data_IF_095297671257
#
_entry.id   IF_095297671257
#
_cell.length_a   1.000
_cell.length_b   1.000
_cell.length_c   1.000
_cell.angle_alpha   90.00
_cell.angle_beta   90.00
_cell.angle_gamma   90.00
#
_symmetry.space_group_name_H-M   'P 1'
#
loop_
_entity.id
_entity.type
_entity.pdbx_description
1 polymer ?
#
# COMPACT_ATOMS: atom_id res chain seq x y z
N UNK A 1 9.31 3.58 -31.32
CA UNK A 1 8.77 4.41 -30.58
C UNK A 1 7.40 4.16 -29.81
N UNK A 2 7.43 3.87 -28.65
CA UNK A 2 6.44 3.47 -27.64
C UNK A 2 6.24 4.83 -27.14
N UNK A 3 4.58 5.31 -27.45
CA UNK A 3 4.29 6.38 -26.57
C UNK A 3 4.12 6.37 -25.08
N UNK A 4 4.34 7.14 -24.25
CA UNK A 4 4.06 7.55 -22.91
C UNK A 4 2.87 6.70 -22.72
N UNK A 5 1.80 6.47 -22.85
CA UNK A 5 1.25 5.61 -22.83
C UNK A 5 1.36 4.18 -22.42
N UNK A 6 2.02 3.85 -23.81
CA UNK A 6 2.62 2.48 -23.28
C UNK A 6 3.37 2.06 -22.50
N UNK A 7 4.38 3.06 -22.28
CA UNK A 7 4.85 2.97 -21.15
C UNK A 7 4.07 2.99 -19.71
N UNK A 8 3.07 3.22 -19.49
CA UNK A 8 2.58 3.55 -18.07
C UNK A 8 1.56 2.32 -18.32
N UNK A 9 0.55 1.91 -18.98
CA UNK A 9 0.50 0.52 -19.33
C UNK A 9 1.19 -0.92 -18.67
N UNK A 10 2.16 -0.80 -19.77
CA UNK A 10 3.29 -1.95 -19.45
C UNK A 10 3.54 -2.16 -18.12
N UNK A 11 4.04 -1.10 -17.22
CA UNK A 11 4.29 -0.64 -15.50
C UNK A 11 3.24 -1.26 -14.69
N UNK A 12 2.02 -0.97 -14.87
CA UNK A 12 0.64 -1.48 -14.32
C UNK A 12 0.07 -2.44 -14.79
N UNK A 13 0.30 -3.35 -15.56
CA UNK A 13 0.75 -4.80 -15.83
C UNK A 13 1.50 -5.15 -14.83
N UNK A 14 2.55 -4.80 -14.88
CA UNK A 14 4.19 -5.53 -14.32
C UNK A 14 3.92 -5.60 -12.91
N UNK A 15 3.43 -4.31 -12.08
CA UNK A 15 3.14 -4.11 -11.06
C UNK A 15 1.65 -5.21 -10.49
N UNK A 16 0.57 -5.11 -11.55
CA UNK A 16 -0.85 -6.18 -10.73
C UNK A 16 0.08 -7.60 -10.89
N UNK A 17 0.83 -8.01 -11.76
CA UNK A 17 1.76 -9.54 -11.79
C UNK A 17 2.69 -9.57 -10.32
N UNK A 18 3.11 -8.65 -10.38
CA UNK A 18 3.21 -8.81 -8.80
C UNK A 18 2.86 -8.70 -7.43
N UNK A 19 1.80 -8.27 -7.48
CA UNK A 19 0.89 -7.72 -6.15
C UNK A 19 0.65 -9.22 -6.11
N UNK A 20 0.11 -10.01 -7.56
CA UNK A 20 -0.78 -11.87 -7.29
C UNK A 20 -0.04 -12.57 -7.39
N UNK A 21 1.63 -12.73 -7.50
CA UNK A 21 2.66 -13.14 -7.47
C UNK A 21 2.60 -13.02 -5.90
N UNK A 22 3.11 -11.97 -5.04
CA UNK A 22 2.99 -11.77 -3.47
C UNK A 22 1.84 -12.15 -3.10
N UNK A 23 0.67 -12.09 -3.49
CA UNK A 23 -0.48 -12.73 -3.00
C UNK A 23 -0.61 -14.37 -2.82
N UNK A 24 -0.21 -14.83 -3.94
CA UNK A 24 0.14 -16.53 -3.94
C UNK A 24 0.82 -16.84 -3.34
N UNK A 25 2.00 -15.89 -3.12
CA UNK A 25 3.16 -16.72 -1.94
C UNK A 25 2.66 -16.90 -0.84
N UNK A 26 2.31 -15.60 -0.30
CA UNK A 26 1.48 -15.29 1.38
C UNK A 26 1.01 -16.54 1.66
N UNK A 27 -0.16 -16.23 0.67
CA UNK A 27 -1.31 -17.70 0.82
C UNK A 27 -0.53 -19.27 0.94
N UNK A 28 0.45 -19.50 0.31
CA UNK A 28 0.68 -20.75 0.20
C UNK A 28 2.03 -21.04 1.06
N UNK A 29 2.62 -20.18 1.66
CA UNK A 29 3.70 -20.02 2.57
C UNK A 29 2.89 -20.16 3.92
N UNK A 30 2.00 -19.94 4.08
CA UNK A 30 1.17 -19.42 5.15
C UNK A 30 0.35 -20.97 5.50
N UNK A 31 -0.13 -21.79 4.65
CA UNK A 31 -0.75 -23.21 4.62
C UNK A 31 0.42 -24.02 4.47
N UNK A 32 1.95 -23.86 4.54
CA UNK A 32 2.25 -24.71 4.55
C UNK A 32 3.56 -25.29 5.54
N UNK A 33 3.52 -23.79 6.09
CA UNK A 33 4.14 -23.59 7.39
C UNK A 33 3.30 -23.28 8.54
N UNK A 34 2.46 -23.78 9.01
CA UNK A 34 0.90 -23.16 9.55
C UNK A 34 1.25 -22.19 10.38
N UNK A 35 1.78 -20.84 9.68
CA UNK A 35 1.74 -19.70 10.07
C UNK A 35 0.55 -19.03 10.33
N UNK A 36 0.16 -17.91 10.60
CA UNK A 36 -1.01 -17.00 10.61
C UNK A 36 -0.94 -16.26 9.47
N UNK A 37 -1.83 -16.62 8.90
CA UNK A 37 -2.27 -15.81 7.52
C UNK A 37 -2.78 -14.11 7.51
N UNK A 38 -1.78 -13.31 7.70
CA UNK A 38 -2.10 -11.74 8.12
C UNK A 38 -1.73 -11.14 9.01
N UNK A 39 -2.41 -10.09 9.45
CA UNK A 39 -1.90 -9.70 10.84
C UNK A 39 -2.87 -9.91 11.89
N UNK A 40 -2.00 -10.12 12.76
CA UNK A 40 -2.67 -10.13 14.26
C UNK A 40 -3.60 -9.12 14.56
N UNK A 41 -3.21 -8.23 14.43
CA UNK A 41 -4.04 -7.09 15.10
C UNK A 41 -4.07 -5.41 13.41
N UNK A 42 -5.14 -5.23 13.78
CA UNK A 42 -5.59 -3.90 12.42
C UNK A 42 -6.26 -3.13 13.17
N UNK A 43 -5.78 -2.02 13.11
CA UNK A 43 -6.56 -0.78 13.59
C UNK A 43 -6.31 0.53 12.85
N UNK A 44 -7.32 1.20 13.19
CA UNK A 44 -7.71 2.03 11.95
C UNK A 44 -8.08 3.70 13.00
N UNK A 45 -7.54 4.38 12.72
CA UNK A 45 -7.32 5.92 13.02
C UNK A 45 -8.11 6.98 12.19
N UNK A 46 -9.45 7.06 11.90
CA UNK A 46 -9.94 8.32 11.46
C UNK A 46 -9.93 9.54 11.85
N UNK A 47 -9.46 10.52 11.01
CA UNK A 47 -9.03 11.45 11.83
C UNK A 47 -9.91 12.65 10.92
N UNK A 48 -10.62 13.45 11.66
CA UNK A 48 -11.66 14.49 11.29
C UNK A 48 -11.36 15.45 11.78
N UNK A 49 -11.98 17.09 11.21
CA UNK A 49 -12.68 18.14 11.99
C UNK A 49 -13.46 17.94 12.52
N UNK A 50 -13.38 18.95 13.94
CA UNK A 50 -15.20 18.70 14.45
C UNK A 50 -16.50 19.49 14.06
N UNK A 51 -17.15 19.28 14.16
CA UNK A 51 -18.46 19.37 13.07
C UNK A 51 -18.10 20.59 12.91
N UNK A 52 -18.40 21.90 13.76
CA UNK A 52 -18.38 22.74 13.65
C UNK A 52 -17.50 23.73 12.69
N UNK A 53 -16.17 22.99 11.99
CA UNK A 53 -14.92 23.26 11.57
C UNK A 53 -15.08 22.06 10.50
N UNK A 54 -16.10 21.35 10.01
CA UNK A 54 -16.02 20.56 8.76
C UNK A 54 -17.07 21.30 8.06
N UNK A 55 -16.36 22.36 6.88
CA UNK A 55 -16.65 22.75 5.59
C UNK A 55 -17.48 21.89 4.75
N UNK A 56 -16.61 20.57 4.60
CA UNK A 56 -17.11 19.39 3.73
C UNK A 56 -18.33 19.07 4.15
N UNK A 57 -18.22 18.50 4.97
CA UNK A 57 -19.91 17.50 5.72
C UNK A 57 -19.09 16.19 5.49
N UNK A 58 -17.76 16.16 6.01
CA UNK A 58 -17.30 14.46 5.80
C UNK A 58 -17.48 13.30 7.12
N UNK A 59 -18.57 13.63 7.79
CA UNK A 59 -19.03 12.61 9.28
C UNK A 59 -19.76 11.69 8.22
N UNK A 60 -20.45 11.66 7.68
CA UNK A 60 -21.60 10.42 6.93
C UNK A 60 -20.81 9.20 6.58
N UNK A 61 -19.53 10.03 5.38
CA UNK A 61 -18.68 8.98 4.67
C UNK A 61 -17.84 8.83 5.67
N UNK A 62 -17.50 9.41 6.74
CA UNK A 62 -16.34 8.50 7.65
C UNK A 62 -16.84 7.67 8.52
N UNK A 63 -18.11 7.73 8.86
CA UNK A 63 -18.88 6.92 9.84
C UNK A 63 -19.11 5.49 9.27
N UNK A 64 -19.69 5.73 7.39
CA UNK A 64 -19.85 4.84 7.00
C UNK A 64 -18.18 3.82 6.83
N UNK A 65 -17.37 4.43 6.36
CA UNK A 65 -16.21 3.98 6.64
C UNK A 65 -15.40 3.64 7.49
N UNK A 66 -15.62 3.71 8.85
CA UNK A 66 -15.40 3.28 10.15
C UNK A 66 -16.34 1.95 10.16
N UNK A 67 -17.33 1.65 9.87
CA UNK A 67 -18.48 0.73 10.09
C UNK A 67 -18.40 -0.28 8.91
N UNK A 68 -17.50 -0.06 7.61
CA UNK A 68 -16.81 -1.00 6.73
C UNK A 68 -15.51 -1.90 7.28
N UNK A 69 -14.99 -0.94 8.43
CA UNK A 69 -13.47 -1.03 8.68
C UNK A 69 -13.98 -1.93 10.03
N UNK A 70 -14.95 -1.32 10.97
CA UNK A 70 -15.51 -2.22 11.97
C UNK A 70 -16.13 -3.62 12.15
N UNK A 71 -17.35 -3.57 11.49
CA UNK A 71 -18.21 -4.74 10.94
C UNK A 71 -17.75 -6.14 9.70
N UNK A 72 -17.64 -5.05 8.49
CA UNK A 72 -16.90 -5.99 7.77
C UNK A 72 -15.71 -6.43 7.29
N UNK A 73 -14.26 -5.89 7.78
CA UNK A 73 -13.23 -6.36 8.55
C UNK A 73 -12.70 -6.49 9.71
N UNK A 74 -13.86 -6.29 11.07
CA UNK A 74 -13.68 -6.59 11.85
C UNK A 74 -11.97 -6.37 12.37
N UNK A 75 -11.80 -5.04 11.92
CA UNK A 75 -10.11 -4.25 12.47
C UNK A 75 -10.97 -2.79 14.02
N UNK A 76 -9.93 -2.91 14.78
CA UNK A 76 -10.54 -1.82 15.65
C UNK A 76 -9.96 -0.24 15.21
N UNK A 77 -11.41 0.38 15.78
CA UNK A 77 -11.95 1.87 14.70
C UNK A 77 -12.24 3.02 15.97
N UNK A 78 -11.12 4.10 15.64
CA UNK A 78 -11.47 4.86 16.24
C UNK A 78 -11.55 6.10 15.75
N UNK A 79 -12.44 7.16 15.66
CA UNK A 79 -12.29 8.34 15.49
C UNK A 79 -11.84 9.89 15.84
N UNK A 80 -10.74 10.63 15.67
CA UNK A 80 -10.43 11.25 16.39
C UNK A 80 -10.72 13.11 15.42
N UNK A 81 -11.41 14.07 16.41
CA UNK A 81 -11.87 15.21 16.06
C UNK A 81 -10.48 16.23 16.32
N UNK A 82 -9.97 17.06 15.17
CA UNK A 82 -9.32 18.28 15.30
C UNK A 82 -10.34 19.52 15.42
N UNK A 83 -9.99 20.26 16.59
CA UNK A 83 -10.89 21.23 16.88
C UNK A 83 -9.70 22.69 17.51
N UNK A 84 -10.15 23.67 17.76
CA UNK A 84 -9.12 24.79 17.73
C UNK A 84 -9.44 25.39 19.53
N UNK A 85 -9.80 24.50 20.03
CA UNK A 85 -9.96 24.49 21.91
C UNK A 85 -8.56 24.51 22.33
N UNK A 86 -7.63 23.69 21.19
CA UNK A 86 -5.78 23.84 21.35
C UNK A 86 -5.35 23.55 20.13
N UNK A 87 -4.12 23.90 20.10
CA UNK A 87 -3.54 23.51 18.75
C UNK A 87 -3.52 22.64 18.18
N UNK A 88 -4.13 22.83 17.02
CA UNK A 88 -4.64 21.28 16.02
C UNK A 88 -3.04 20.26 16.06
N UNK A 89 -1.80 21.20 15.81
CA UNK A 89 -0.94 20.23 15.44
C UNK A 89 -0.17 19.29 16.77
N UNK A 90 -0.37 20.19 18.12
CA UNK A 90 -0.07 19.16 18.92
C UNK A 90 -1.37 18.20 19.53
N UNK A 91 -2.56 18.52 18.67
CA UNK A 91 -3.73 17.36 18.54
C UNK A 91 -3.25 15.68 18.04
N UNK A 92 -3.34 16.67 16.37
CA UNK A 92 -3.00 15.29 15.72
C UNK A 92 -1.40 14.56 16.03
N UNK A 93 -0.62 15.16 16.62
CA UNK A 93 0.71 14.33 17.37
C UNK A 93 0.17 13.64 17.98
N UNK A 94 -0.47 14.20 19.38
CA UNK A 94 -0.58 13.65 20.65
C UNK A 94 -1.87 12.02 19.97
N UNK A 95 -2.51 12.39 18.92
CA UNK A 95 -3.57 11.12 18.46
C UNK A 95 -2.62 10.25 17.82
N UNK A 96 -0.99 10.34 16.85
CA UNK A 96 -0.42 9.60 16.25
C UNK A 96 0.13 8.85 17.24
N UNK A 97 0.99 9.75 18.34
CA UNK A 97 1.29 8.91 18.88
C UNK A 97 1.05 8.01 20.07
N UNK A 98 -0.24 8.53 21.12
CA UNK A 98 -0.94 7.30 21.14
C UNK A 98 -1.18 6.21 20.54
N UNK A 99 -1.50 6.41 19.28
CA UNK A 99 -1.88 5.58 18.11
C UNK A 99 -1.12 4.52 17.99
N UNK A 100 0.00 5.05 17.91
CA UNK A 100 1.31 4.16 17.63
C UNK A 100 1.87 3.04 18.77
N UNK A 101 1.90 4.19 19.96
CA UNK A 101 2.19 3.34 21.40
C UNK A 101 0.87 1.95 21.85
N UNK A 102 -0.19 2.43 20.86
CA UNK A 102 -1.09 1.52 21.68
C UNK A 102 -0.98 -0.01 20.51
N UNK A 103 -1.06 0.56 19.31
CA UNK A 103 -1.27 -0.62 18.16
C UNK A 103 -0.27 -0.84 17.59
N UNK A 104 1.71 -0.27 17.60
CA UNK A 104 2.49 -1.07 17.08
C UNK A 104 2.59 -2.35 17.52
N UNK A 105 3.58 -3.13 16.24
CA UNK A 105 4.13 -4.65 16.71
C UNK A 105 4.69 -5.62 15.25
N UNK A 106 4.92 -6.34 15.60
CA UNK A 106 5.53 -6.85 14.08
C UNK A 106 5.14 -7.81 13.57
N UNK A 107 3.33 -7.48 13.69
CA UNK A 107 2.79 -8.50 12.65
C UNK A 107 1.23 -7.61 12.67
N UNK A 108 1.70 -6.05 13.26
CA UNK A 108 0.26 -5.53 13.22
C UNK A 108 0.39 -4.28 12.02
N UNK A 109 -1.07 -3.83 11.33
CA UNK A 109 -1.37 -2.94 10.55
C UNK A 109 -2.07 -1.93 11.42
N UNK A 110 -1.33 -0.69 11.21
CA UNK A 110 -1.83 0.61 11.67
C UNK A 110 -2.53 1.57 10.55
N UNK A 111 -3.97 1.88 10.02
CA UNK A 111 -4.40 2.51 9.14
C UNK A 111 -4.79 3.80 9.86
N UNK A 112 -4.23 4.91 9.46
CA UNK A 112 -4.36 6.34 9.29
C UNK A 112 -5.17 7.11 8.39
N UNK A 113 -6.82 7.19 8.49
CA UNK A 113 -7.16 7.94 7.45
C UNK A 113 -7.19 9.42 7.99
N UNK A 114 -7.54 10.28 7.05
CA UNK A 114 -7.79 11.84 7.35
C UNK A 114 -9.03 12.42 5.91
N UNK A 115 -10.01 13.29 6.39
CA UNK A 115 -10.37 13.63 5.48
C UNK A 115 -10.48 15.25 6.36
N UNK A 116 -10.71 16.26 4.84
CA UNK A 116 -11.19 17.30 5.16
C UNK A 116 -9.93 18.46 4.20
N UNK A 117 -9.80 19.64 3.98
CA UNK A 117 -8.84 19.90 3.15
C UNK A 117 -7.36 19.85 3.56
N UNK A 118 -6.30 19.49 1.97
CA UNK A 118 -5.04 19.57 2.17
C UNK A 118 -4.03 20.61 1.54
N UNK A 119 -3.76 21.46 1.73
CA UNK A 119 -2.80 22.42 0.72
C UNK A 119 -1.53 22.15 0.66
N UNK A 120 -1.10 21.82 -0.13
CA UNK A 120 0.52 21.68 -0.42
C UNK A 120 0.97 23.10 -0.78
N UNK A 121 1.93 23.49 0.97
CA UNK A 121 2.96 24.98 1.04
C UNK A 121 4.31 24.41 0.50
N UNK A 122 4.40 25.17 -0.54
CA UNK A 122 5.63 24.90 -1.56
C UNK A 122 7.16 25.45 -0.57
N UNK A 123 6.86 26.81 0.16
CA UNK A 123 8.04 27.11 0.63
C UNK A 123 8.77 26.34 1.47
N UNK A 124 7.79 25.28 2.43
CA UNK A 124 7.96 24.44 3.74
C UNK A 124 7.98 23.06 2.81
N UNK A 125 7.69 22.57 1.59
CA UNK A 125 7.48 21.47 0.91
C UNK A 125 6.58 20.80 1.69
N UNK A 126 5.78 20.99 2.67
CA UNK A 126 4.73 19.76 3.14
C UNK A 126 3.64 20.14 3.17
N UNK A 127 2.63 19.03 3.54
CA UNK A 127 1.54 19.55 3.41
C UNK A 127 0.44 19.93 4.78
N UNK A 128 -0.15 21.26 4.87
CA UNK A 128 -0.92 21.50 5.31
C UNK A 128 -2.38 20.74 5.54
N UNK A 129 -3.13 20.09 6.47
CA UNK A 129 -4.10 19.64 6.98
C UNK A 129 -4.47 21.01 7.23
N UNK A 130 -6.21 21.51 6.70
CA UNK A 130 -6.87 22.26 7.13
C UNK A 130 -8.46 22.22 7.37
N UNK A 131 -8.88 22.92 8.20
CA UNK A 131 -10.64 23.09 7.98
C UNK A 131 -11.07 23.20 7.39
N UNK A 132 -10.95 24.39 6.56
CA UNK A 132 -11.26 25.56 5.40
C UNK A 132 -10.30 25.73 4.32
N UNK A 133 -10.83 25.80 3.16
CA UNK A 133 -10.20 26.09 1.44
C UNK A 133 -9.34 27.70 1.67
N UNK A 134 -10.36 28.64 1.89
CA UNK A 134 -9.83 29.68 1.78
C UNK A 134 -9.62 30.69 3.32
N UNK A 135 -8.54 30.93 4.25
CA UNK A 135 -8.54 30.92 5.57
C UNK A 135 -8.69 32.54 5.38
N UNK A 136 -8.72 33.44 4.51
CA UNK A 136 -9.12 34.73 3.90
C UNK A 136 -11.04 35.12 4.09
N UNK A 137 -11.50 33.94 3.96
CA UNK A 137 -13.06 34.17 3.42
C UNK A 137 -14.08 33.80 4.14
N UNK A 138 -13.28 32.98 5.53
CA UNK A 138 -14.52 32.00 6.60
C UNK A 138 -15.51 33.31 7.58
N UNK A 139 -16.36 33.01 7.64
CA UNK A 139 -17.64 34.35 8.19
C UNK A 139 -17.72 34.06 10.13
N UNK A 140 -16.69 33.32 10.32
CA UNK A 140 -16.63 33.49 11.68
C UNK A 140 -15.12 34.10 12.09
N UNK A 141 -15.57 35.36 12.24
CA UNK A 141 -14.46 36.51 13.13
C UNK A 141 -13.26 36.46 13.76
N UNK A 142 -12.63 37.12 12.96
CA UNK A 142 -10.99 37.41 13.86
C UNK A 142 -10.03 35.97 14.03
N UNK A 143 -9.17 35.96 13.58
CA UNK A 143 -7.97 35.58 14.21
C UNK A 143 -7.68 33.46 14.25
N UNK A 144 -8.64 33.18 14.64
CA UNK A 144 -9.06 31.28 15.41
C UNK A 144 -8.66 30.54 13.42
N UNK A 145 -9.05 31.17 12.38
CA UNK A 145 -9.09 30.75 11.28
C UNK A 145 -7.57 30.26 10.80
N UNK A 146 -6.77 31.33 11.52
CA UNK A 146 -5.41 30.96 11.22
C UNK A 146 -4.67 29.46 11.81
N UNK A 147 -5.42 29.19 12.97
CA UNK A 147 -4.65 28.03 14.06
C UNK A 147 -5.30 26.75 13.76
N UNK A 148 -6.24 26.95 12.44
CA UNK A 148 -7.36 25.67 12.23
C UNK A 148 -6.50 24.66 11.15
N UNK A 149 -5.50 24.49 10.98
CA UNK A 149 -4.05 23.90 10.57
C UNK A 149 -3.12 22.97 10.90
N UNK A 150 -3.05 21.68 10.51
CA UNK A 150 -1.50 21.08 11.10
C UNK A 150 -1.00 20.66 9.74
N UNK A 151 0.34 20.50 10.32
CA UNK A 151 1.91 19.90 9.39
C UNK A 151 1.11 18.62 9.33
N UNK A 152 0.99 17.81 8.13
CA UNK A 152 1.16 16.58 8.18
C UNK A 152 2.45 15.79 8.36
N UNK A 153 2.96 16.03 7.56
CA UNK A 153 4.77 15.82 7.38
C UNK A 153 5.16 15.53 8.70
N UNK A 154 5.01 16.69 9.92
CA UNK A 154 5.59 16.40 10.95
C UNK A 154 4.88 15.97 12.00
N UNK A 155 3.76 15.27 11.82
CA UNK A 155 2.72 14.67 12.40
C UNK A 155 3.35 12.88 11.62
N UNK A 156 3.65 12.56 10.65
CA UNK A 156 3.68 11.53 9.97
C UNK A 156 5.24 10.81 10.64
N UNK A 157 5.97 11.82 11.15
CA UNK A 157 7.40 11.15 11.47
C UNK A 157 7.43 10.46 12.67
N UNK A 158 6.25 9.94 13.52
CA UNK A 158 5.86 9.04 14.21
C UNK A 158 5.73 7.78 13.72
N UNK A 159 4.99 7.75 12.78
CA UNK A 159 4.68 6.52 11.87
C UNK A 159 5.87 6.23 10.84
N UNK A 160 6.91 7.19 10.61
CA UNK A 160 8.34 6.99 9.93
C UNK A 160 9.19 6.27 10.55
N UNK A 161 9.19 6.67 11.79
CA UNK A 161 10.23 6.04 13.07
C UNK A 161 11.08 4.94 12.81
N UNK A 162 12.59 4.57 12.97
CA UNK A 162 12.70 2.76 12.82
C UNK A 162 12.24 2.23 13.84
N UNK A 163 11.80 2.62 14.48
CA UNK A 163 11.40 1.94 15.97
C UNK A 163 10.23 1.35 15.46
N UNK A 164 9.19 1.87 14.75
CA UNK A 164 7.78 1.10 14.56
C UNK A 164 8.43 -0.21 13.91
N UNK A 165 7.61 -1.05 14.89
CA UNK A 165 7.80 -2.45 13.99
C UNK A 165 6.39 -3.06 12.68
N UNK A 166 5.44 -2.64 12.92
CA UNK A 166 4.28 -2.53 11.93
C UNK A 166 3.91 -2.14 10.91
N UNK A 167 3.22 -2.90 9.93
CA UNK A 167 2.91 -2.00 8.73
C UNK A 167 2.27 -0.80 9.20
N UNK A 168 2.51 0.05 7.94
CA UNK A 168 1.27 1.62 8.55
C UNK A 168 0.76 1.75 7.35
N UNK A 169 -0.79 2.19 6.66
CA UNK A 169 -0.93 2.38 5.77
C UNK A 169 -1.83 4.00 6.11
N UNK A 170 -1.41 4.82 5.15
CA UNK A 170 -1.85 6.06 5.26
C UNK A 170 -2.69 6.29 4.17
N UNK A 171 -4.46 6.76 4.55
CA UNK A 171 -5.28 7.03 3.34
C UNK A 171 -5.39 8.18 3.50
N UNK A 172 -5.26 9.32 2.50
CA UNK A 172 -5.36 10.88 2.91
C UNK A 172 -6.19 10.81 1.55
N UNK A 173 -7.45 11.36 2.57
CA UNK A 173 -8.89 12.34 1.47
C UNK A 173 -8.81 13.61 1.29
N UNK A 174 -7.75 14.37 0.37
CA UNK A 174 -7.04 15.49 0.14
C UNK A 174 -5.85 15.29 -0.43
N UNK A 175 -5.92 16.51 -1.44
CA UNK A 175 -4.79 16.91 -2.22
C UNK A 175 -3.66 16.90 -1.63
N UNK A 176 -2.63 15.26 -2.25
CA UNK A 176 -1.32 15.34 -1.50
C UNK A 176 -0.74 15.03 -2.44
N UNK A 177 0.36 15.96 -2.82
CA UNK A 177 1.82 15.49 -3.42
C UNK A 177 2.99 15.50 -2.16
N UNK A 178 3.24 14.78 -2.11
CA UNK A 178 5.43 14.53 -1.36
C UNK A 178 5.83 13.65 -2.31
N UNK A 179 6.92 14.29 -2.48
CA UNK A 179 8.22 13.42 -2.82
C UNK A 179 9.03 13.59 -1.77
N UNK A 180 7.93 12.90 -0.49
CA UNK A 180 9.14 13.24 0.77
C UNK A 180 10.17 11.95 0.84
N UNK A 181 11.41 12.58 1.33
CA UNK A 181 12.12 11.80 1.01
C UNK A 181 11.99 9.92 2.00
N UNK A 182 12.01 9.23 0.91
CA UNK A 182 12.14 7.78 1.30
C UNK A 182 13.58 7.65 2.41
N UNK A 183 12.98 6.98 3.43
CA UNK A 183 14.09 6.65 4.27
C UNK A 183 14.73 5.76 4.72
N UNK A 184 16.31 5.46 4.41
CA UNK A 184 16.88 4.82 4.58
C UNK A 184 18.03 4.01 5.61
N UNK A 185 16.56 2.52 5.47
CA UNK A 185 17.28 1.50 6.07
C UNK A 185 16.76 -0.11 5.36
N UNK A 186 17.46 -1.09 5.10
CA UNK A 186 16.80 -2.22 4.89
C UNK A 186 15.71 -2.62 5.58
N UNK A 187 14.62 -1.85 5.82
CA UNK A 187 13.12 -1.81 6.57
C UNK A 187 12.58 -3.18 6.54
N UNK A 188 12.02 -3.84 7.68
CA UNK A 188 11.20 -5.13 8.09
C UNK A 188 9.82 -4.53 7.55
N UNK A 189 8.94 -3.57 7.50
CA UNK A 189 7.75 -2.93 7.55
C UNK A 189 7.61 -2.56 6.30
N UNK A 190 6.27 -2.28 5.73
CA UNK A 190 6.02 -1.67 4.93
C UNK A 190 4.99 -0.71 4.99
N UNK A 191 5.31 0.45 4.53
CA UNK A 191 4.48 2.06 4.80
C UNK A 191 4.25 2.47 3.81
N UNK A 192 3.18 2.34 2.94
CA UNK A 192 2.21 2.69 1.37
C UNK A 192 1.40 4.15 2.46
N UNK A 193 0.87 5.12 1.07
CA UNK A 193 0.11 6.31 1.22
C UNK A 193 -0.71 5.97 -0.22
N UNK A 194 -1.87 5.94 0.00
CA UNK A 194 -2.84 6.25 -0.72
C UNK A 194 -3.62 7.33 -0.63
N UNK A 195 -3.45 8.36 -1.55
CA UNK A 195 -3.65 10.06 -1.69
C UNK A 195 -5.25 9.87 -2.65
N UNK A 196 -5.95 10.62 -2.60
CA UNK A 196 -6.88 10.81 -2.99
C UNK A 196 -6.91 11.61 -4.73
N UNK A 197 -5.70 12.22 -4.29
CA UNK A 197 -5.28 13.01 -5.94
C UNK A 197 -4.05 13.19 -6.01
N UNK A 198 -3.25 13.58 -7.48
CA UNK A 198 -1.95 13.54 -7.44
C UNK A 198 -2.07 15.60 -7.43
N UNK A 199 -0.76 16.11 -7.76
CA UNK A 199 -0.23 16.90 -7.67
C UNK A 199 -1.24 18.10 -8.03
N UNK A 200 -1.41 19.21 -8.06
CA UNK A 200 -2.61 20.63 -8.35
C UNK A 200 -4.07 20.16 -8.62
N UNK A 201 -4.30 18.92 -8.21
CA UNK A 201 -5.58 19.06 -8.43
C UNK A 201 -6.80 18.98 -7.06
N UNK A 202 -7.81 19.91 -7.21
CA UNK A 202 -8.91 19.72 -6.20
C UNK A 202 -9.78 18.61 -6.44
N UNK A 203 -9.75 17.74 -5.04
CA UNK A 203 -10.78 16.76 -4.66
C UNK A 203 -11.81 17.39 -4.57
N UNK A 204 -12.84 16.92 -5.15
CA UNK A 204 -14.67 16.39 -4.97
C UNK A 204 -14.46 16.28 -3.26
N UNK A 205 -15.50 17.23 -2.63
CA UNK A 205 -16.16 16.69 -1.26
C UNK A 205 -17.05 15.92 -1.39
N UNK A 206 -17.32 15.56 -0.26
CA UNK A 206 -18.11 14.30 0.34
C UNK A 206 -19.19 13.93 -1.03
N UNK A 207 -19.79 13.17 -1.40
CA UNK A 207 -20.52 12.67 -2.25
C UNK A 207 -20.52 11.77 -3.02
N UNK A 208 -21.08 11.46 -4.38
CA UNK A 208 -20.77 10.22 -5.11
C UNK A 208 -20.22 10.47 -5.67
N UNK A 209 -19.09 11.14 -6.39
CA UNK A 209 -17.64 11.75 -7.09
C UNK A 209 -16.43 12.11 -6.03
N UNK A 210 -16.80 11.68 -4.50
CA UNK A 210 -15.93 11.82 -3.49
C UNK A 210 -14.56 10.46 -3.51
N UNK A 211 -13.55 10.76 -2.85
CA UNK A 211 -12.74 9.56 -3.03
C UNK A 211 -12.94 9.00 -1.83
N UNK A 212 -14.00 9.35 -0.85
CA UNK A 212 -13.66 8.27 0.12
C UNK A 212 -15.66 7.26 -0.12
N UNK A 213 -16.22 8.02 -0.49
CA UNK A 213 -16.80 7.28 -1.45
C UNK A 213 -16.80 5.70 -2.81
N UNK A 214 -15.47 6.51 -3.55
CA UNK A 214 -15.45 5.48 -4.22
C UNK A 214 -14.21 4.24 -3.40
N UNK A 215 -13.12 4.80 -2.23
CA UNK A 215 -12.74 4.00 -1.91
C UNK A 215 -13.78 2.79 -1.07
N UNK A 216 -15.37 3.26 -0.19
CA UNK A 216 -16.10 2.76 0.02
C UNK A 216 -16.32 1.34 -1.12
N UNK A 217 -16.52 1.88 -2.28
CA UNK A 217 -17.26 1.01 -2.88
C UNK A 217 -16.64 -0.31 -3.34
N UNK A 218 -14.96 0.53 -3.36
CA UNK A 218 -13.86 -0.36 -3.82
C UNK A 218 -13.57 -1.40 -2.87
N UNK A 219 -13.40 -1.42 -1.76
CA UNK A 219 -13.55 -2.09 -0.46
C UNK A 219 -14.77 -2.90 -0.38
N UNK A 220 -15.86 -2.76 -0.68
CA UNK A 220 -17.23 -3.74 -0.86
C UNK A 220 -16.86 -4.81 -1.91
N UNK A 221 -16.75 -3.98 -3.23
CA UNK A 221 -16.49 -5.02 -4.01
C UNK A 221 -15.39 -5.91 -4.37
N UNK A 222 -14.23 -5.71 -3.54
CA UNK A 222 -13.07 -6.49 -3.06
C UNK A 222 -13.67 -7.30 -2.06
N UNK A 223 -14.10 -7.60 -0.92
CA UNK A 223 -14.93 -8.08 -0.42
C UNK A 223 -15.38 -9.27 -0.97
N UNK A 224 -16.47 -8.83 -1.61
CA UNK A 224 -17.36 -9.50 -2.53
C UNK A 224 -16.29 -10.28 -3.67
N UNK A 225 -15.51 -9.92 -4.57
CA UNK A 225 -14.98 -10.70 -5.23
C UNK A 225 -14.23 -11.33 -4.60
N UNK A 226 -13.25 -11.65 -3.78
CA UNK A 226 -11.91 -12.23 -2.61
C UNK A 226 -12.59 -13.20 -1.86
N UNK A 227 -14.44 -12.97 -1.11
CA UNK A 227 -14.97 -13.86 -0.42
C UNK A 227 -14.51 -13.87 0.85
N UNK A 228 -14.67 -12.65 1.64
CA UNK A 228 -13.63 -12.40 2.82
C UNK A 228 -12.65 -13.24 2.42
N UNK A 229 -11.81 -12.93 1.37
CA UNK A 229 -10.58 -13.36 0.76
C UNK A 229 -9.43 -11.95 1.55
N UNK A 230 -8.03 -11.78 0.75
CA UNK A 230 -7.62 -10.98 1.07
C UNK A 230 -7.18 -10.25 -0.45
N UNK A 231 -7.08 -9.21 -0.35
CA UNK A 231 -6.02 -8.27 -1.18
C UNK A 231 -4.93 -7.18 -0.82
N UNK A 232 -4.34 -6.74 -1.80
CA UNK A 232 -3.77 -5.45 -1.76
C UNK A 232 -4.16 -4.21 -2.28
N UNK A 233 -3.24 -3.05 -1.42
CA UNK A 233 -3.44 -1.71 -1.26
C UNK A 233 -3.24 -1.06 -2.76
N UNK A 234 -2.52 -2.49 -3.60
CA UNK A 234 -2.90 -2.28 -5.52
C UNK A 234 -4.16 -2.25 -5.40
N UNK A 235 -4.49 -3.34 -5.70
CA UNK A 235 -5.71 -4.15 -5.90
C UNK A 235 -6.62 -2.79 -5.39
N UNK A 236 -6.71 -2.64 -4.20
CA UNK A 236 -7.59 -1.49 -3.65
C UNK A 236 -7.85 -0.28 -5.18
N UNK A 237 -6.03 0.22 -4.94
CA UNK A 237 -5.96 0.93 -5.99
C UNK A 237 -6.39 1.43 -7.36
N UNK A 238 -6.13 -0.14 -7.69
CA UNK A 238 -6.67 -0.47 -9.06
C UNK A 238 -8.27 -0.16 -9.09
N UNK A 239 -9.27 -0.86 -8.36
CA UNK A 239 -10.72 -0.41 -8.49
C UNK A 239 -11.32 0.84 -7.67
N UNK A 240 -10.29 1.63 -6.96
CA UNK A 240 -10.64 3.35 -6.90
C UNK A 240 -10.44 3.74 -8.49
N UNK A 241 -9.52 3.53 -9.21
CA UNK A 241 -9.19 4.12 -10.73
C UNK A 241 -10.11 3.45 -11.71
N UNK A 242 -11.10 2.31 -11.63
CA UNK A 242 -11.97 1.91 -12.30
C UNK A 242 -12.87 2.75 -12.09
N UNK A 243 -13.01 3.40 -11.13
CA UNK A 243 -14.95 4.29 -11.18
C UNK A 243 -14.77 5.72 -12.07
N UNK A 244 -15.37 5.49 -12.88
CA UNK A 244 -15.90 6.70 -13.71
C UNK A 244 -15.84 7.67 -13.14
N UNK A 245 -16.32 7.76 -11.81
CA UNK A 245 -16.39 9.38 -11.02
C UNK A 245 -15.19 9.60 -10.67
N UNK A 246 -14.00 8.47 -10.51
CA UNK A 246 -12.73 9.15 -10.18
C UNK A 246 -11.77 9.37 -11.32
N UNK A 247 -12.10 9.38 -12.55
CA UNK A 247 -11.39 9.73 -14.23
C UNK A 247 -10.93 11.70 -14.04
N UNK A 248 -11.35 12.13 -13.28
CA UNK A 248 -10.58 13.61 -13.19
C UNK A 248 -9.76 13.68 -11.97
N UNK A 249 -9.99 12.82 -11.22
CA UNK A 249 -9.41 12.92 -10.07
C UNK A 249 -8.83 11.77 -9.44
N UNK A 250 -7.83 10.50 -10.33
CA UNK A 250 -7.16 9.72 -10.13
C UNK A 250 -6.37 9.55 -9.13
N UNK A 251 -6.34 8.55 -8.11
CA UNK A 251 -5.59 8.37 -6.89
C UNK A 251 -4.63 7.10 -6.82
N UNK A 252 -3.62 8.31 -5.73
CA UNK A 252 -2.35 7.61 -6.04
C UNK A 252 -1.93 6.55 -5.16
N UNK A 253 -1.38 5.67 -4.92
CA UNK A 253 -0.62 4.78 -3.87
C UNK A 253 0.93 4.89 -4.11
N UNK A 254 1.77 5.33 -2.87
CA UNK A 254 3.04 5.61 -2.77
C UNK A 254 3.54 4.80 -1.77
N UNK A 255 4.94 4.40 -2.01
CA UNK A 255 5.75 3.84 -0.92
C UNK A 255 6.63 4.95 -0.39
N UNK A 256 6.13 4.61 1.04
CA UNK A 256 6.96 5.95 2.36
C UNK A 256 8.48 5.70 2.57
N UNK A 257 8.52 4.25 2.18
CA UNK A 257 10.41 3.33 2.55
C UNK A 257 11.13 3.56 1.45
N UNK A 258 12.11 2.70 1.51
CA UNK A 258 13.06 3.01 0.14
C UNK A 258 12.76 1.72 -0.39
N UNK A 259 12.53 0.76 0.17
CA UNK A 259 13.38 -0.97 -0.04
C UNK A 259 11.87 -1.49 -0.33
N UNK A 260 10.75 -1.35 -0.23
CA UNK A 260 9.68 -2.16 0.05
C UNK A 260 9.18 -1.70 -1.65
N UNK A 261 9.01 -2.96 -2.24
CA UNK A 261 7.88 -3.05 -3.39
C UNK A 261 6.81 -4.09 -3.20
N UNK A 262 6.53 -4.54 -1.79
CA UNK A 262 5.41 -5.20 -1.06
C UNK A 262 4.63 -4.45 -1.06
N UNK A 263 3.60 -4.85 -1.08
CA UNK A 263 1.88 -3.86 -1.02
C UNK A 263 1.29 -4.76 0.32
N UNK A 264 0.67 -3.89 0.91
CA UNK A 264 0.26 -4.06 2.15
C UNK A 264 -1.12 -4.95 1.68
N UNK A 265 -1.59 -5.92 2.71
CA UNK A 265 -2.56 -6.58 2.52
C UNK A 265 -3.48 -6.60 3.43
N UNK A 266 -4.67 -6.43 3.08
CA UNK A 266 -5.92 -6.42 3.45
C UNK A 266 -7.06 -7.25 3.82
N UNK A 267 -7.61 -7.94 4.65
CA UNK A 267 -8.37 -9.12 4.94
C UNK A 267 -9.37 -8.83 6.12
N UNK A 268 -10.40 -9.16 6.28
CA UNK A 268 -11.19 -9.44 7.36
C UNK A 268 -10.57 -10.08 8.52
N UNK A 269 -9.70 -9.78 9.72
CA UNK A 269 -9.71 -10.64 10.45
C UNK A 269 -10.71 -11.58 11.46
N UNK A 270 -10.03 -12.55 11.66
CA UNK A 270 -10.81 -13.24 12.28
C UNK A 270 -12.11 -12.54 13.67
N UNK A 271 -13.31 -13.38 13.93
CA UNK A 271 -13.92 -12.52 15.34
C UNK A 271 -13.41 -12.55 15.98
N UNK A 272 -12.73 -11.56 17.50
CA UNK A 272 -12.12 -11.64 18.74
C UNK A 272 -12.63 -12.87 19.34
N UNK A 273 -12.99 -13.17 19.40
CA UNK A 273 -13.64 -14.86 20.15
C UNK A 273 -13.10 -16.01 19.57
N UNK A 274 -12.76 -16.00 18.27
CA UNK A 274 -11.55 -16.53 17.58
C UNK A 274 -9.97 -16.56 18.39
N UNK A 275 -9.88 -15.35 18.04
CA UNK A 275 -8.26 -14.73 18.44
C UNK A 275 -7.74 -15.27 19.87
N UNK A 276 -8.36 -15.45 20.93
CA UNK A 276 -8.30 -15.65 22.20
C UNK A 276 -7.86 -17.46 22.13
N UNK A 277 -7.79 -18.24 20.87
CA UNK A 277 -7.67 -19.18 21.15
C UNK A 277 -6.11 -20.19 20.38
N UNK A 278 -5.20 -18.82 20.09
CA UNK A 278 -3.70 -19.40 19.57
C UNK A 278 -2.75 -18.67 20.82
N UNK A 279 -1.81 -19.62 21.47
CA UNK A 279 -1.72 -19.22 22.48
C UNK A 279 -0.05 -19.58 21.84
N UNK A 280 0.64 -18.12 21.57
CA UNK A 280 1.86 -18.29 21.72
C UNK A 280 1.93 -16.67 20.45
N UNK A 281 2.47 -15.68 21.23
CA UNK A 281 3.01 -14.67 19.95
C UNK A 281 4.36 -15.74 19.86
N UNK A 282 4.48 -15.36 18.26
CA UNK A 282 5.40 -15.78 17.63
C UNK A 282 6.52 -14.81 18.08
N UNK A 283 7.84 -15.49 18.91
CA UNK A 283 8.94 -15.05 19.04
C UNK A 283 9.58 -13.99 17.80
N UNK A 284 10.04 -12.76 18.41
CA UNK A 284 10.21 -12.30 16.88
C UNK A 284 11.51 -12.83 16.25
N UNK A 285 11.63 -12.80 15.33
CA UNK A 285 12.81 -13.66 14.40
C UNK A 285 14.02 -12.73 14.93
N UNK A 286 15.40 -13.34 15.58
CA UNK A 286 16.32 -12.88 15.79
C UNK A 286 17.53 -12.11 14.57
N UNK A 287 17.29 -12.54 13.25
CA UNK A 287 17.59 -12.36 12.61
C UNK A 287 17.16 -12.83 10.77
N UNK A 288 17.60 -12.08 9.92
CA UNK A 288 17.33 -12.45 8.41
C UNK A 288 18.32 -12.92 7.46
N UNK A 289 17.88 -13.45 6.81
CA UNK A 289 18.54 -14.43 5.55
C UNK A 289 18.44 -14.10 4.69
N UNK A 290 19.27 -12.95 3.73
CA UNK A 290 18.41 -12.96 2.51
C UNK A 290 19.10 -13.53 1.23
N UNK A 291 18.34 -14.25 0.35
CA UNK A 291 18.75 -15.32 -0.82
C UNK A 291 18.40 -14.90 -2.22
N UNK A 292 19.49 -14.88 -3.06
CA UNK A 292 18.79 -14.20 -4.09
C UNK A 292 19.05 -15.42 -5.00
N UNK A 293 18.07 -15.42 -6.17
CA UNK A 293 17.54 -16.80 -7.44
C UNK A 293 17.80 -16.46 -8.66
N UNK A 294 18.77 -16.60 -9.04
CA UNK A 294 18.61 -16.52 -10.60
C UNK A 294 17.78 -17.05 -11.38
N UNK A 295 16.89 -16.73 -11.84
CA UNK A 295 15.72 -17.59 -12.77
C UNK A 295 15.46 -17.68 -13.95
N UNK A 296 15.29 -18.44 -14.85
CA UNK A 296 15.26 -18.54 -15.84
C UNK A 296 14.22 -17.41 -16.57
N UNK A 297 13.07 -17.40 -15.82
CA UNK A 297 12.02 -16.54 -16.64
C UNK A 297 11.96 -15.04 -15.17
N UNK A 298 11.17 -14.11 -15.85
CA UNK A 298 11.10 -12.92 -14.90
C UNK A 298 9.85 -13.08 -14.23
N UNK A 299 9.18 -13.80 -14.48
CA UNK A 299 7.64 -13.56 -13.76
C UNK A 299 7.43 -14.94 -13.36
N UNK A 300 6.83 -15.68 -12.81
CA UNK A 300 5.94 -16.81 -11.98
C UNK A 300 4.57 -16.78 -12.10
N UNK A 301 4.38 -18.32 -12.64
CA UNK A 301 3.19 -18.30 -12.70
C UNK A 301 2.79 -19.45 -11.03
N UNK A 302 1.19 -19.08 -10.75
CA UNK A 302 0.45 -19.90 -9.29
C UNK A 302 1.36 -21.51 -8.70
N UNK A 303 1.17 -21.98 -10.12
CA UNK A 303 1.66 -23.91 -9.99
C UNK A 303 3.50 -23.33 -9.44
N UNK A 304 4.30 -22.66 -10.06
CA UNK A 304 5.65 -22.66 -9.85
C UNK A 304 5.21 -21.30 -8.56
N UNK A 305 4.83 -21.05 -7.96
CA UNK A 305 5.16 -20.38 -6.34
C UNK A 305 4.64 -21.40 -5.82
N UNK A 306 3.29 -22.23 -5.61
CA UNK A 306 3.14 -23.24 -4.81
C UNK A 306 4.02 -24.53 -5.06
N UNK A 307 4.89 -25.01 -5.91
CA UNK A 307 6.21 -25.64 -6.11
C UNK A 307 7.24 -24.83 -5.22
N UNK A 308 7.61 -23.47 -5.39
CA UNK A 308 8.62 -22.94 -4.63
C UNK A 308 8.40 -22.82 -2.83
N UNK A 309 7.38 -22.79 -3.15
CA UNK A 309 7.02 -22.64 -1.43
C UNK A 309 6.57 -24.03 -0.65
N UNK A 310 6.41 -24.95 -1.38
CA UNK A 310 6.02 -25.97 -0.83
C UNK A 310 7.63 -26.65 -0.65
N UNK A 311 8.71 -26.74 -1.77
CA UNK A 311 10.10 -27.07 -1.20
C UNK A 311 11.18 -26.61 -0.73
N UNK A 312 10.56 -25.17 -0.40
CA UNK A 312 11.11 -24.27 0.66
C UNK A 312 11.17 -24.53 1.99
N UNK A 313 9.51 -24.80 1.88
CA UNK A 313 9.14 -24.92 3.55
C UNK A 313 9.75 -26.61 3.81
N UNK A 314 9.91 -27.64 2.88
CA UNK A 314 10.34 -28.91 2.98
C UNK A 314 11.61 -28.84 3.53
N UNK A 315 12.38 -28.07 2.50
CA UNK A 315 14.18 -28.04 3.07
C UNK A 315 14.16 -27.38 4.50
N UNK A 316 13.23 -26.39 5.41
CA UNK A 316 13.06 -26.09 6.55
C UNK A 316 12.50 -27.17 7.57
N UNK A 317 12.06 -27.63 7.13
CA UNK A 317 10.54 -28.91 8.38
C UNK A 317 11.89 -28.82 9.38
N UNK A 318 12.99 -29.30 9.68
CA UNK A 318 13.93 -29.26 10.76
C UNK A 318 14.13 -28.57 11.38
N UNK A 319 12.91 -27.85 12.23
CA UNK A 319 13.21 -26.95 12.82
C UNK A 319 14.23 -26.85 13.85
N UNK A 320 14.96 -28.07 14.42
CA UNK A 320 16.27 -28.28 15.19
C UNK A 320 17.33 -27.86 14.73
N UNK A 321 17.38 -27.50 13.52
CA UNK A 321 18.85 -27.27 13.10
C UNK A 321 18.65 -25.44 12.44
N UNK A 322 17.75 -25.09 11.53
CA UNK A 322 18.05 -23.52 11.43
C UNK A 322 16.95 -22.72 12.28
N UNK A 323 15.93 -23.01 12.59
CA UNK A 323 14.88 -22.38 13.71
C UNK A 323 13.90 -21.44 12.87
N UNK A 324 13.35 -21.87 11.54
CA UNK A 324 13.23 -21.12 10.58
C UNK A 324 11.66 -20.47 10.56
N UNK A 325 11.23 -19.33 11.12
CA UNK A 325 9.75 -18.71 11.66
C UNK A 325 9.18 -18.29 10.22
N UNK A 326 9.89 -18.08 9.18
CA UNK A 326 9.09 -17.47 7.86
C UNK A 326 9.96 -17.60 6.60
N UNK A 327 9.01 -17.43 5.70
CA UNK A 327 10.31 -16.92 3.90
C UNK A 327 8.84 -15.97 3.31
N UNK A 328 9.97 -14.78 3.68
CA UNK A 328 9.38 -13.15 2.75
C UNK A 328 9.85 -13.42 1.15
N UNK A 329 8.61 -13.07 0.54
CA UNK A 329 8.67 -12.40 -0.70
C UNK A 329 9.33 -11.14 -0.98
N UNK A 330 10.44 -10.78 -1.16
CA UNK A 330 11.31 -9.45 -1.48
C UNK A 330 11.38 -9.10 -3.06
N UNK A 331 10.47 -9.96 -4.00
CA UNK A 331 10.05 -9.51 -5.28
C UNK A 331 10.84 -10.18 -6.22
N UNK A 332 9.94 -9.93 -7.54
CA UNK A 332 10.90 -10.70 -8.92
C UNK A 332 11.40 -9.55 -9.53
N UNK A 333 12.51 -9.28 -9.65
CA UNK A 333 13.23 -8.14 -10.79
C UNK A 333 14.16 -8.57 -12.30
N UNK A 334 13.49 -8.44 -13.20
CA UNK A 334 14.34 -8.96 -14.32
C UNK A 334 15.71 -8.66 -14.09
N UNK A 335 16.67 -9.68 -14.63
CA UNK A 335 17.59 -9.20 -14.49
C UNK A 335 18.19 -8.68 -15.64
N UNK A 336 19.34 -7.76 -15.47
CA UNK A 336 19.88 -6.62 -15.86
C UNK A 336 20.34 -7.36 -17.39
N UNK A 337 19.78 -7.08 -18.37
CA UNK A 337 20.17 -8.14 -19.42
C UNK A 337 21.11 -7.08 -20.12
N UNK A 338 22.34 -7.64 -20.33
CA UNK A 338 23.84 -7.08 -20.90
C UNK A 338 23.59 -6.56 -22.35
N UNK A 339 23.65 -5.73 -22.56
CA UNK A 339 23.89 -5.42 -23.83
C UNK A 339 24.48 -6.30 -24.95
N UNK A 340 25.29 -6.71 -24.31
CA UNK A 340 26.00 -7.92 -24.98
C UNK A 340 25.02 -9.44 -25.15
N UNK A 341 24.28 -9.60 -24.53
CA UNK A 341 23.53 -10.99 -24.15
C UNK A 341 22.47 -10.74 -25.28
N UNK A 342 21.73 -9.20 -25.70
CA UNK A 342 20.87 -9.14 -26.65
C UNK A 342 21.38 -8.76 -28.02
N UNK A 343 22.61 -8.56 -27.99
CA UNK A 343 23.54 -8.65 -29.41
C UNK A 343 24.17 -9.89 -30.00
N UNK A 344 24.35 -10.86 -29.22
CA UNK A 344 24.61 -12.13 -28.95
C UNK A 344 23.66 -13.21 -29.67
N UNK A 345 21.63 -13.25 -29.36
CA UNK A 345 20.91 -13.04 -29.48
C UNK A 345 20.34 -12.79 -31.11
N UNK A 346 20.85 -11.61 -31.69
CA UNK A 346 20.61 -10.82 -32.24
C UNK A 346 21.62 -11.42 -33.58
N UNK A 347 22.59 -12.04 -33.25
CA UNK A 347 23.91 -12.32 -34.33
C UNK A 347 23.52 -13.54 -34.31
N UNK A 348 23.08 -14.48 -33.41
CA UNK A 348 22.42 -16.01 -33.48
C UNK A 348 20.83 -16.35 -34.48
N UNK A 349 20.24 -15.58 -34.10
CA UNK A 349 18.88 -15.35 -34.90
C UNK A 349 19.63 -14.92 -36.39
N UNK A 350 20.23 -14.06 -36.65
CA UNK A 350 20.64 -13.62 -38.15
C UNK A 350 21.99 -14.77 -38.92
N UNK A 351 22.44 -15.34 -37.90
CA UNK A 351 22.95 -16.92 -38.37
C UNK A 351 22.35 -18.01 -38.89
N UNK A 352 21.43 -18.06 -38.13
CA UNK A 352 19.90 -19.09 -38.29
C UNK A 352 19.24 -18.55 -39.91
N UNK A 353 19.07 -17.25 -39.44
CA UNK A 353 17.76 -16.60 -41.00
C UNK A 353 18.89 -16.88 -42.43
N UNK A 354 20.26 -16.76 -41.77
CA UNK A 354 21.46 -16.95 -43.47
C UNK A 354 21.49 -18.32 -43.58
N UNK A 355 21.53 -19.42 -42.90
CA UNK A 355 21.46 -21.17 -42.93
C UNK A 355 20.19 -21.07 -44.04
N UNK A 356 18.76 -20.80 -42.83
CA UNK A 356 17.65 -21.35 -43.94
C UNK A 356 17.53 -20.19 -45.38
N UNK A 357 17.76 -19.27 -45.27
CA UNK A 357 17.85 -18.85 -47.12
C UNK A 357 18.68 -19.63 -47.89
N UNK A 358 19.98 -19.77 -47.46
CA UNK A 358 20.69 -20.15 -48.34
C UNK A 358 20.59 -21.93 -48.39
N UNK A 359 20.38 -22.63 -47.52
CA UNK A 359 19.05 -23.69 -47.87
C UNK A 359 18.32 -23.13 -48.53
N UNK A 360 17.25 -22.88 -49.09
CA UNK A 360 16.23 -22.52 -49.55
C UNK A 360 16.94 -22.24 -51.05
N UNK A 361 17.84 -21.56 -50.93
CA UNK A 361 18.60 -21.30 -52.49
C UNK A 361 19.30 -22.69 -52.97
N UNK A 362 19.32 -23.53 -52.05
CA UNK A 362 20.03 -24.47 -52.58
C UNK A 362 18.98 -25.73 -53.11
N UNK A 363 18.15 -25.43 -52.44
CA UNK A 363 16.57 -26.46 -52.60
C UNK A 363 16.20 -25.92 -54.08
N UNK A 364 16.20 -24.40 -54.26
CA UNK A 364 15.68 -23.95 -55.45
C UNK A 364 16.84 -23.74 -57.15
N UNK A 365 17.89 -24.41 -56.64
CA UNK A 365 18.67 -24.86 -57.87
C UNK A 365 18.58 -26.15 -58.43
N UNK A 366 18.09 -26.95 -57.69
CA UNK A 366 17.79 -28.51 -57.93
C UNK A 366 16.29 -28.72 -58.68
#
# INVERSE_FOLDING_TARGET
NATPESFKSENDEAQKRASEMQLWWDEAIARKMNIPDGYHNVAVLLVKWADNLDELGTREETEELRDIFKYQFHYETQIVELNVASKPQHQLNRHLSAFVEKHDGPHNLMIVYYTGHGIYREDGKYLQLSAYVNIFFSPISCGLVKEACANWNKAEEVLRDDEVEGDVLTILDTCFSSNLAKSGREDVRTYELLSACGFDSITEGPGENSFTRALIDALKELLEKYKDGSFTTFHLNQQILLNPARRSTPSQLWYRLRHHERHIRLAPLQPAQNRLRKPSLPRPPRGYLTLRFALRDDTLNQQQIEFLTQKLSDAFKNKALVGLHRIDWLGIKPARSTHFGRAALALYACAQWKKFLNKRRQEKKE
#
